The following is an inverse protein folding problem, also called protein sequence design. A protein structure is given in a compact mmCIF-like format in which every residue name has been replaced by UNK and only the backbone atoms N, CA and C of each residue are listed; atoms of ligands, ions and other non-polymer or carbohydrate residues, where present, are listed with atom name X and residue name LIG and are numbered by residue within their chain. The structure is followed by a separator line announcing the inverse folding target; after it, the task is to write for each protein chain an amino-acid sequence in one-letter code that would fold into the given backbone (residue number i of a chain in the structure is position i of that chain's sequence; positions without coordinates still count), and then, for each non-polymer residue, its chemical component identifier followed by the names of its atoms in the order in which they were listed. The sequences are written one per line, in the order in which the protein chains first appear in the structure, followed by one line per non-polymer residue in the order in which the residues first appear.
data_IF_734937446402
#
_entry.id   IF_734937446402
#
_cell.length_a   1.000
_cell.length_b   1.000
_cell.length_c   1.000
_cell.angle_alpha   90.00
_cell.angle_beta   90.00
_cell.angle_gamma   90.00
#
_symmetry.space_group_name_H-M   'P 1'
#
loop_
_entity.id
_entity.type
_entity.pdbx_description
1 polymer ?
#
# COMPACT_ATOMS: atom_id res chain seq x y z
N UNK A 1 44.54 30.58 75.38
CA UNK A 1 44.31 31.17 73.94
C UNK A 1 45.34 31.42 72.67
N UNK A 2 46.36 32.33 72.84
CA UNK A 2 47.63 32.22 72.18
C UNK A 2 47.81 31.01 71.07
N UNK A 3 47.95 29.42 71.61
CA UNK A 3 47.90 28.18 71.34
C UNK A 3 47.08 27.76 69.93
N UNK A 4 46.20 28.08 70.70
CA UNK A 4 44.64 27.95 69.70
C UNK A 4 44.56 28.56 68.33
N UNK A 5 44.75 29.85 68.43
CA UNK A 5 45.54 31.17 67.73
C UNK A 5 46.53 30.45 66.22
N UNK A 6 47.27 29.65 66.91
CA UNK A 6 48.22 29.63 66.16
C UNK A 6 48.01 28.44 65.35
N UNK A 7 47.37 27.28 65.79
CA UNK A 7 46.89 25.97 65.15
C UNK A 7 45.81 26.50 64.65
N UNK A 8 45.02 27.46 64.72
CA UNK A 8 43.39 27.67 63.67
C UNK A 8 44.88 28.37 62.05
N UNK A 9 45.46 29.10 62.65
CA UNK A 9 46.00 30.03 61.41
C UNK A 9 46.32 28.42 60.40
N UNK A 10 48.10 27.87 61.01
CA UNK A 10 48.01 26.53 60.76
C UNK A 10 47.26 25.45 59.78
N UNK A 11 46.11 25.28 60.34
CA UNK A 11 44.69 24.99 59.75
C UNK A 11 44.41 25.43 58.07
N UNK A 12 44.32 26.80 58.33
CA UNK A 12 43.98 27.68 57.31
C UNK A 12 44.97 27.55 56.28
N UNK A 13 45.89 27.84 56.89
CA UNK A 13 47.15 28.01 56.05
C UNK A 13 47.53 25.96 54.92
N UNK A 14 46.96 25.04 55.50
CA UNK A 14 46.67 24.00 55.32
C UNK A 14 45.74 23.95 54.27
N UNK A 15 44.77 24.54 54.29
CA UNK A 15 43.61 24.77 53.50
C UNK A 15 44.00 25.18 52.78
N UNK A 16 44.06 26.20 52.32
CA UNK A 16 44.62 27.24 51.41
C UNK A 16 45.56 26.20 50.35
N UNK A 17 46.50 25.95 51.07
CA UNK A 17 47.37 24.83 50.29
C UNK A 17 46.96 23.61 49.96
N UNK A 18 45.88 23.63 49.93
CA UNK A 18 45.34 22.46 49.28
C UNK A 18 44.19 22.87 48.42
N UNK A 19 43.55 23.78 48.38
CA UNK A 19 43.08 24.02 47.36
C UNK A 19 43.89 24.23 46.55
N UNK A 20 44.74 25.24 46.18
CA UNK A 20 45.77 25.57 45.23
C UNK A 20 46.29 24.49 44.74
N UNK A 21 47.17 23.35 45.39
CA UNK A 21 46.86 22.28 44.94
C UNK A 21 45.98 21.60 44.22
N UNK A 22 44.48 21.65 44.17
CA UNK A 22 43.40 21.10 43.61
C UNK A 22 43.10 21.79 42.25
N UNK A 23 43.06 23.18 42.23
CA UNK A 23 43.00 24.15 41.48
C UNK A 23 44.00 23.96 39.94
N UNK A 24 45.48 23.43 40.36
CA UNK A 24 46.56 23.48 39.70
C UNK A 24 46.06 22.22 38.64
N UNK A 25 45.74 20.82 39.98
CA UNK A 25 45.49 19.74 38.84
C UNK A 25 44.58 19.90 38.02
N UNK A 26 43.21 20.57 38.51
CA UNK A 26 42.18 21.41 37.96
C UNK A 26 42.41 21.55 36.60
N UNK A 27 43.18 22.37 36.65
CA UNK A 27 43.86 23.79 35.49
C UNK A 27 44.51 22.46 34.03
N UNK A 28 45.31 22.00 34.96
CA UNK A 28 46.21 20.39 34.03
C UNK A 28 45.40 19.64 33.16
N UNK A 29 44.49 18.84 34.31
CA UNK A 29 43.01 18.25 33.51
C UNK A 29 42.32 18.87 32.41
N UNK A 30 42.00 20.35 32.73
CA UNK A 30 41.41 20.93 31.82
C UNK A 30 41.98 21.37 30.45
N UNK A 31 43.49 21.27 30.60
CA UNK A 31 44.54 21.66 29.68
C UNK A 31 44.41 20.26 28.57
N UNK A 32 44.62 19.11 29.08
CA UNK A 32 44.77 17.64 28.54
C UNK A 32 43.64 17.27 28.09
N UNK A 33 42.44 17.29 28.52
CA UNK A 33 40.76 17.52 27.54
C UNK A 33 41.09 18.41 26.49
N UNK A 34 40.98 19.62 26.90
CA UNK A 34 41.36 20.37 25.23
C UNK A 34 42.08 20.09 24.40
N UNK A 35 43.25 19.47 24.76
CA UNK A 35 44.30 19.01 23.65
C UNK A 35 43.93 17.96 22.80
N UNK A 36 42.77 16.80 23.17
CA UNK A 36 42.64 15.34 23.10
C UNK A 36 41.06 15.97 22.06
N UNK A 37 40.41 17.49 23.15
CA UNK A 37 39.55 17.60 21.89
C UNK A 37 40.13 18.41 20.32
N UNK A 38 41.09 19.05 20.31
CA UNK A 38 41.83 19.22 19.16
C UNK A 38 42.24 18.77 18.62
N UNK A 39 42.79 17.47 18.95
CA UNK A 39 42.95 16.15 18.41
C UNK A 39 41.65 15.58 17.59
N UNK A 40 41.15 15.50 18.17
CA UNK A 40 39.75 14.90 17.76
C UNK A 40 38.90 15.76 17.22
N UNK A 41 38.88 17.04 16.85
CA UNK A 41 38.87 17.97 16.11
C UNK A 41 39.65 17.71 14.36
N UNK A 42 40.98 18.03 14.60
CA UNK A 42 41.69 17.41 13.36
C UNK A 42 41.50 15.78 12.68
N UNK A 43 41.06 14.93 13.68
CA UNK A 43 40.55 13.36 13.39
C UNK A 43 39.27 13.58 12.63
N UNK A 44 38.23 14.23 13.01
CA UNK A 44 36.89 14.60 12.45
C UNK A 44 37.01 15.24 10.59
N UNK A 45 38.17 16.88 11.14
CA UNK A 45 38.77 17.14 9.86
C UNK A 45 39.44 16.55 8.86
N UNK A 46 40.05 15.47 9.04
CA UNK A 46 40.66 13.71 8.32
C UNK A 46 39.90 13.32 7.60
N UNK A 47 38.82 12.59 8.28
CA UNK A 47 37.74 11.46 7.91
C UNK A 47 36.60 12.40 7.29
N UNK A 48 36.38 14.00 7.29
CA UNK A 48 35.23 14.59 6.38
C UNK A 48 36.16 15.08 5.16
N UNK A 49 37.35 15.01 5.25
CA UNK A 49 38.13 15.59 3.88
C UNK A 49 38.49 14.23 3.12
N UNK A 50 38.74 13.02 3.89
CA UNK A 50 38.84 11.65 3.53
C UNK A 50 37.66 11.34 2.71
N UNK A 51 36.22 11.04 3.75
CA UNK A 51 34.57 11.01 3.09
C UNK A 51 34.15 11.98 1.55
N UNK A 52 34.75 13.18 1.94
CA UNK A 52 34.28 13.64 0.97
C UNK A 52 35.41 14.47 -0.41
N UNK A 53 36.32 13.94 -0.27
CA UNK A 53 37.25 13.85 -1.14
C UNK A 53 36.84 12.78 -2.46
N UNK A 54 35.67 11.72 -2.23
CA UNK A 54 35.28 10.44 -3.20
C UNK A 54 34.19 10.83 -3.70
N UNK A 55 32.87 11.10 -2.57
CA UNK A 55 32.25 11.14 -2.80
C UNK A 55 31.26 12.69 -3.45
N UNK A 56 31.35 13.37 -4.37
CA UNK A 56 30.83 14.56 -4.80
C UNK A 56 29.84 14.02 -5.85
N UNK A 57 28.82 14.11 -4.97
CA UNK A 57 27.84 14.03 -6.05
C UNK A 57 27.58 14.90 -6.98
N UNK A 58 27.08 14.20 -8.16
CA UNK A 58 26.78 15.16 -9.86
C UNK A 58 26.36 16.34 -8.99
N UNK A 59 27.03 17.43 -9.63
CA UNK A 59 26.34 19.10 -9.62
C UNK A 59 25.05 19.07 -10.11
N UNK A 60 24.42 19.95 -9.51
CA UNK A 60 23.34 20.49 -10.55
C UNK A 60 23.27 21.09 -11.76
N UNK A 61 22.91 20.44 -13.01
CA UNK A 61 23.28 21.17 -13.77
C UNK A 61 22.36 22.40 -14.25
N UNK A 62 23.06 23.62 -14.90
CA UNK A 62 22.42 25.41 -14.76
C UNK A 62 21.06 24.70 -15.71
N UNK A 63 20.25 24.80 -15.31
CA UNK A 63 19.02 24.37 -15.92
C UNK A 63 18.65 25.59 -16.70
N UNK A 64 18.02 26.19 -17.87
CA UNK A 64 17.98 27.60 -18.33
C UNK A 64 16.15 27.99 -18.27
N UNK A 65 15.48 26.89 -18.00
CA UNK A 65 13.53 27.53 -17.88
C UNK A 65 13.25 26.91 -16.51
N UNK A 66 12.19 27.69 -16.04
CA UNK A 66 11.54 27.40 -14.41
C UNK A 66 11.32 26.43 -14.67
N UNK A 67 10.47 25.68 -15.63
CA UNK A 67 9.59 24.16 -15.92
C UNK A 67 10.88 23.43 -15.35
N UNK A 68 12.08 23.30 -15.90
CA UNK A 68 13.19 22.14 -15.66
C UNK A 68 13.47 22.09 -14.31
N UNK A 69 13.44 23.49 -13.93
CA UNK A 69 14.16 23.72 -12.27
C UNK A 69 12.93 23.56 -11.40
N UNK A 70 11.80 23.18 -11.58
CA UNK A 70 10.70 23.12 -10.79
C UNK A 70 10.83 21.26 -11.12
N UNK A 71 10.82 21.15 -12.57
CA UNK A 71 10.67 19.42 -12.37
C UNK A 71 12.36 18.84 -11.33
N UNK A 72 13.15 19.33 -11.53
CA UNK A 72 14.42 19.14 -10.90
C UNK A 72 14.08 19.24 -9.14
N UNK A 73 13.59 19.74 -8.98
CA UNK A 73 13.35 20.44 -7.70
C UNK A 73 12.52 19.31 -7.17
N UNK A 74 11.90 18.97 -8.28
CA UNK A 74 10.75 18.02 -7.44
C UNK A 74 11.02 16.67 -7.19
N UNK A 75 12.14 16.38 -8.42
CA UNK A 75 12.71 14.86 -8.23
C UNK A 75 14.05 15.15 -7.00
N UNK A 76 14.86 16.25 -6.75
CA UNK A 76 15.80 16.48 -5.61
C UNK A 76 14.98 16.19 -4.51
N UNK A 77 13.88 16.93 -4.16
CA UNK A 77 12.97 16.58 -2.80
C UNK A 77 12.41 15.12 -3.06
N UNK A 78 12.13 14.25 -4.06
CA UNK A 78 11.25 13.18 -3.69
C UNK A 78 12.97 11.96 -3.13
N UNK A 79 14.04 12.19 -3.93
CA UNK A 79 15.58 11.43 -3.46
C UNK A 79 15.88 11.81 -2.14
N UNK A 80 15.40 12.97 -1.15
CA UNK A 80 15.70 13.56 -0.19
C UNK A 80 14.86 12.55 0.83
N UNK A 81 13.33 12.45 0.63
CA UNK A 81 12.45 12.12 1.08
C UNK A 81 12.62 10.59 1.22
N UNK A 82 13.40 9.86 0.58
CA UNK A 82 13.84 8.41 0.27
C UNK A 82 15.04 8.43 1.03
N UNK A 83 15.89 9.15 0.85
CA UNK A 83 17.18 9.35 2.17
C UNK A 83 16.65 9.02 3.62
N UNK A 84 15.74 9.93 3.59
CA UNK A 84 15.40 10.26 5.22
C UNK A 84 14.32 8.97 5.79
N UNK A 85 13.53 8.75 4.74
CA UNK A 85 13.02 7.41 5.05
C UNK A 85 14.07 5.67 5.17
N UNK A 86 15.12 5.90 4.78
CA UNK A 86 15.91 4.73 4.50
C UNK A 86 16.73 4.88 6.08
N UNK A 87 17.16 6.47 6.41
CA UNK A 87 17.80 7.08 7.51
C UNK A 87 17.02 6.26 8.42
N UNK A 88 15.74 6.20 8.66
CA UNK A 88 14.51 6.09 9.58
C UNK A 88 14.59 4.45 9.92
N UNK A 89 14.66 3.77 8.74
CA UNK A 89 14.33 2.56 8.77
C UNK A 89 15.64 1.51 9.14
N UNK A 90 16.85 2.50 9.60
CA UNK A 90 18.00 2.13 9.91
C UNK A 90 18.37 2.54 11.54
N UNK A 91 17.49 2.92 12.08
CA UNK A 91 17.35 3.56 13.80
C UNK A 91 18.15 4.97 13.46
N UNK A 92 18.72 5.69 12.36
CA UNK A 92 19.43 6.95 12.40
C UNK A 92 18.44 7.76 12.47
N UNK A 93 18.85 8.70 13.05
CA UNK A 93 18.00 9.91 13.90
C UNK A 93 18.90 11.08 12.97
N UNK A 94 18.39 11.76 12.06
CA UNK A 94 19.33 12.59 11.20
C UNK A 94 18.87 14.19 11.51
N UNK A 95 19.60 14.57 12.79
CA UNK A 95 19.44 15.67 13.65
C UNK A 95 19.77 16.98 12.73
N UNK A 96 20.61 17.18 11.75
CA UNK A 96 21.63 18.18 11.15
C UNK A 96 21.87 18.05 9.87
N UNK A 97 21.80 18.55 8.63
CA UNK A 97 21.90 18.94 7.36
C UNK A 97 22.50 19.95 6.98
N UNK A 98 24.01 19.58 6.84
CA UNK A 98 24.54 21.15 6.62
C UNK A 98 25.32 21.23 4.99
N UNK A 99 25.08 21.89 4.25
CA UNK A 99 24.77 21.84 2.87
C UNK A 99 25.57 23.13 2.43
N UNK A 100 26.65 23.10 1.69
CA UNK A 100 27.97 23.45 1.26
C UNK A 100 27.41 24.57 -0.21
N UNK A 101 28.24 25.66 -0.75
CA UNK A 101 27.54 25.83 -2.09
C UNK A 101 28.80 25.56 -2.81
N UNK A 102 28.41 24.94 -4.39
CA UNK A 102 29.30 24.16 -4.64
C UNK A 102 30.83 25.08 -4.89
N UNK A 103 30.24 26.99 -5.20
CA UNK A 103 31.22 27.96 -5.56
C UNK A 103 30.59 28.62 -4.61
N UNK A 104 30.19 28.60 -3.57
CA UNK A 104 30.68 29.83 -2.64
C UNK A 104 31.14 29.39 -1.26
N UNK A 105 31.90 29.87 -0.43
CA UNK A 105 31.94 29.76 1.24
C UNK A 105 30.67 29.70 1.59
N UNK A 106 29.60 30.00 1.36
CA UNK A 106 28.40 29.53 2.24
C UNK A 106 28.27 28.11 2.50
N UNK A 107 28.15 28.57 4.38
CA UNK A 107 27.39 27.07 4.32
C UNK A 107 25.96 27.18 4.93
N UNK A 108 24.57 26.06 4.57
CA UNK A 108 23.27 26.65 4.95
C UNK A 108 23.69 25.10 6.26
N UNK A 109 22.97 25.59 7.71
CA UNK A 109 22.64 24.46 8.27
C UNK A 109 21.13 24.42 8.61
N UNK A 110 20.46 22.85 8.54
CA UNK A 110 19.20 22.90 8.73
C UNK A 110 18.77 21.81 9.76
N UNK A 111 18.63 22.24 10.95
CA UNK A 111 18.34 21.58 11.98
C UNK A 111 16.84 20.85 11.52
N UNK A 112 16.88 19.68 11.79
CA UNK A 112 15.65 18.54 11.48
C UNK A 112 15.20 18.15 12.87
N UNK A 113 13.91 19.25 13.31
CA UNK A 113 13.24 18.55 14.82
C UNK A 113 12.90 17.63 14.64
N UNK A 114 13.03 16.26 15.55
CA UNK A 114 12.14 15.19 14.92
C UNK A 114 10.53 15.67 15.28
N UNK A 115 10.11 15.07 14.34
CA UNK A 115 8.61 15.10 14.35
C UNK A 115 8.01 14.71 15.64
N UNK A 116 7.75 15.47 16.40
CA UNK A 116 7.10 14.64 18.02
C UNK A 116 5.52 14.04 17.29
N UNK A 117 5.57 12.77 17.46
CA UNK A 117 4.47 12.39 17.13
C UNK A 117 3.24 12.66 17.88
N UNK A 118 2.50 13.58 16.70
CA UNK A 118 0.95 14.04 17.27
C UNK A 118 0.47 12.17 17.96
N UNK A 119 0.23 12.57 18.88
CA UNK A 119 -0.45 11.19 19.70
C UNK A 119 -1.97 10.96 18.81
N UNK A 120 -1.81 10.22 17.98
CA UNK A 120 -3.07 9.68 17.43
C UNK A 120 -3.59 9.43 18.63
N UNK A 121 -4.84 10.27 19.08
CA UNK A 121 -6.05 9.61 19.84
C UNK A 121 -6.79 9.09 18.37
N UNK A 122 -6.87 7.80 18.88
CA UNK A 122 -7.72 6.49 17.73
C UNK A 122 -8.83 6.26 19.37
N UNK A 123 -9.72 7.49 19.19
CA UNK A 123 -10.86 7.55 20.10
C UNK A 123 -11.70 7.87 18.94
N UNK A 124 -11.79 6.75 18.07
CA UNK A 124 -12.98 6.38 16.75
C UNK A 124 -12.81 4.77 16.03
N UNK A 125 -12.42 3.94 16.51
CA UNK A 125 -12.60 2.80 15.99
C UNK A 125 -13.12 2.06 16.57
N UNK A 126 -14.93 2.55 17.08
CA UNK A 126 -15.49 2.06 17.24
C UNK A 126 -17.16 3.00 17.35
N UNK A 127 -17.21 2.74 15.59
CA UNK A 127 -18.86 2.99 15.30
C UNK A 127 -18.37 2.21 13.95
N UNK A 128 -18.41 0.60 14.04
CA UNK A 128 -19.41 -0.39 13.01
C UNK A 128 -18.98 -1.68 13.99
N UNK A 129 -19.80 -1.79 15.16
CA UNK A 129 -19.91 -3.27 16.10
C UNK A 129 -20.54 -4.23 14.75
N UNK A 130 -19.26 -5.15 14.14
CA UNK A 130 -19.25 -6.35 14.38
C UNK A 130 -18.24 -6.66 15.33
N UNK A 131 -19.21 -6.88 16.54
CA UNK A 131 -18.63 -6.95 17.47
C UNK A 131 -17.97 -9.01 17.52
N UNK A 132 -16.43 -8.56 18.33
CA UNK A 132 -15.92 -10.17 17.69
C UNK A 132 -16.30 -10.41 19.30
N UNK A 133 -17.08 -11.41 19.18
CA UNK A 133 -17.29 -12.21 20.36
C UNK A 133 -15.50 -12.80 21.11
N UNK A 134 -15.43 -12.39 22.12
CA UNK A 134 -14.19 -12.65 23.06
C UNK A 134 -13.88 -14.19 22.75
N UNK A 135 -12.77 -14.44 22.82
CA UNK A 135 -12.26 -15.84 22.05
C UNK A 135 -12.97 -16.51 20.52
N UNK A 136 -13.15 -15.81 19.75
CA UNK A 136 -13.76 -16.21 18.21
C UNK A 136 -12.72 -16.17 17.70
N UNK A 137 -11.93 -16.87 16.93
CA UNK A 137 -10.80 -17.07 15.57
C UNK A 137 -11.27 -15.97 14.83
N UNK A 138 -10.53 -15.01 13.99
CA UNK A 138 -10.32 -14.01 12.73
C UNK A 138 -10.25 -14.90 12.06
N UNK A 139 -11.34 -14.90 10.66
CA UNK A 139 -11.48 -15.74 9.97
C UNK A 139 -11.07 -14.86 8.44
N UNK A 140 -9.75 -15.55 7.88
CA UNK A 140 -9.14 -14.81 7.24
C UNK A 140 -9.32 -15.60 5.94
N UNK A 141 -9.62 -14.80 4.81
CA UNK A 141 -9.77 -15.54 3.34
C UNK A 141 -8.49 -14.58 2.45
N UNK A 142 -7.87 -15.71 1.84
CA UNK A 142 -6.54 -15.24 0.89
C UNK A 142 -7.16 -15.77 -0.53
N UNK A 143 -6.89 -14.77 -1.22
CA UNK A 143 -7.38 -14.62 -2.38
C UNK A 143 -6.11 -14.31 -3.70
N UNK A 144 -5.94 -15.19 -4.59
CA UNK A 144 -5.28 -14.09 -5.88
C UNK A 144 -5.82 -14.51 -7.36
N UNK A 145 -5.47 -13.55 -7.96
CA UNK A 145 -6.26 -13.50 -9.84
C UNK A 145 -5.03 -12.67 -10.28
N UNK A 146 -4.72 -13.31 -11.46
CA UNK A 146 -4.04 -12.44 -12.64
C UNK A 146 -4.87 -11.67 -13.50
N UNK A 147 -3.92 -10.54 -13.65
CA UNK A 147 -4.84 -9.24 -14.17
C UNK A 147 -3.80 -8.97 -15.04
N UNK A 148 -4.22 -8.71 -16.20
CA UNK A 148 -3.79 -7.79 -17.53
C UNK A 148 -3.33 -6.48 -17.16
N UNK A 149 -2.12 -5.68 -16.99
CA UNK A 149 -1.93 -4.27 -16.89
C UNK A 149 -2.04 -3.55 -17.95
N UNK A 150 -1.01 -4.16 -19.06
CA UNK A 150 -1.12 -3.46 -20.02
C UNK A 150 -0.70 -4.21 -21.29
N UNK A 151 -0.43 -3.98 -22.95
CA UNK A 151 0.07 -4.84 -23.63
C UNK A 151 1.07 -6.03 -23.04
N UNK A 152 2.39 -5.60 -22.50
CA UNK A 152 3.56 -6.44 -22.14
C UNK A 152 3.06 -6.67 -20.50
N UNK A 153 2.66 -6.25 -19.78
CA UNK A 153 2.57 -6.62 -18.43
C UNK A 153 1.39 -7.59 -17.86
N UNK A 154 1.68 -8.35 -16.89
CA UNK A 154 0.31 -8.98 -16.60
C UNK A 154 0.90 -9.30 -14.70
N UNK A 155 0.24 -8.83 -14.69
CA UNK A 155 0.23 -9.10 -12.38
C UNK A 155 -0.59 -10.10 -12.67
N UNK A 156 -0.06 -10.74 -10.97
CA UNK A 156 -0.35 -11.58 -10.28
C UNK A 156 -0.73 -10.89 -9.08
N UNK A 157 -1.93 -10.75 -8.50
CA UNK A 157 -1.98 -10.21 -6.91
C UNK A 157 -3.05 -11.01 -6.09
N UNK A 158 -2.00 -11.33 -4.84
CA UNK A 158 -2.80 -11.68 -3.69
C UNK A 158 -3.07 -11.04 -3.11
N UNK A 159 -4.30 -11.07 -2.04
CA UNK A 159 -4.98 -10.54 -1.18
C UNK A 159 -5.47 -11.33 -0.22
N UNK A 160 -5.51 -10.50 1.29
CA UNK A 160 -6.66 -11.32 2.05
C UNK A 160 -7.68 -9.96 2.61
N UNK A 161 -8.53 -11.07 3.24
CA UNK A 161 -9.96 -10.07 3.90
C UNK A 161 -9.85 -10.91 4.60
N UNK A 162 -10.75 -9.92 5.94
CA UNK A 162 -11.31 -10.82 7.02
C UNK A 162 -12.93 -10.60 7.05
N UNK A 163 -13.18 -12.00 6.92
CA UNK A 163 -14.88 -12.60 7.07
C UNK A 163 -16.09 -11.76 7.42
N UNK A 164 -15.39 -11.57 8.64
CA UNK A 164 -16.02 -11.15 9.48
C UNK A 164 -16.92 -9.40 9.29
N UNK A 165 -16.31 -9.34 8.66
CA UNK A 165 -16.34 -7.82 7.62
C UNK A 165 -17.04 -7.77 6.38
N UNK A 166 -18.55 -8.22 6.59
CA UNK A 166 -19.06 -8.35 5.23
C UNK A 166 -19.28 -7.75 4.18
N UNK A 167 -19.27 -6.60 4.96
CA UNK A 167 -20.06 -4.96 4.00
C UNK A 167 -19.19 -4.58 3.21
N UNK A 168 -17.62 -5.06 3.78
CA UNK A 168 -16.32 -5.25 2.53
C UNK A 168 -15.66 -5.93 2.08
N UNK A 169 -15.99 -7.57 2.35
CA UNK A 169 -14.98 -8.54 1.97
C UNK A 169 -15.34 -8.63 0.36
N UNK A 170 -16.71 -8.09 -0.40
CA UNK A 170 -16.55 -8.16 -1.61
C UNK A 170 -16.02 -6.89 -2.32
N UNK A 171 -15.72 -5.67 -1.74
CA UNK A 171 -15.28 -4.51 -1.93
C UNK A 171 -13.68 -4.24 -2.24
N UNK A 172 -12.75 -3.67 -2.54
CA UNK A 172 -11.34 -3.68 -3.02
C UNK A 172 -11.11 -2.98 -2.09
N UNK A 173 -12.15 -2.29 -1.02
CA UNK A 173 -10.96 -1.77 0.53
C UNK A 173 -10.99 -3.05 1.26
N UNK A 174 -12.11 -3.82 1.64
CA UNK A 174 -12.04 -4.83 2.20
C UNK A 174 -11.08 -6.18 2.14
N UNK A 175 -10.26 -6.06 0.70
CA UNK A 175 -9.24 -6.80 0.66
C UNK A 175 -8.24 -6.01 0.06
N UNK A 176 -6.95 -6.53 0.95
CA UNK A 176 -6.01 -5.53 1.11
C UNK A 176 -4.76 -6.82 0.49
N UNK A 177 -3.76 -5.66 -0.91
CA UNK A 177 -3.33 -6.59 -1.27
C UNK A 177 -1.56 -6.71 -0.26
N UNK A 178 -1.27 -8.18 -0.66
CA UNK A 178 -0.22 -8.20 0.23
C UNK A 178 0.90 -8.73 -0.73
N UNK A 179 0.99 -8.83 -1.99
CA UNK A 179 1.96 -9.40 -2.56
C UNK A 179 1.57 -9.38 -4.30
N UNK A 180 2.10 -8.20 -4.97
CA UNK A 180 2.18 -8.35 -6.58
C UNK A 180 3.46 -9.07 -7.55
N UNK A 181 3.03 -10.09 -8.22
CA UNK A 181 4.40 -10.28 -8.75
C UNK A 181 4.11 -9.74 -9.77
N UNK A 182 4.99 -9.67 -11.46
CA UNK A 182 4.82 -8.96 -13.02
C UNK A 182 5.19 -10.71 -13.28
N UNK A 183 4.55 -11.06 -14.19
CA UNK A 183 4.46 -11.79 -14.57
C UNK A 183 3.75 -12.90 -15.41
N UNK A 184 3.46 -14.09 -15.92
CA UNK A 184 2.82 -15.12 -16.51
C UNK A 184 1.86 -15.48 -15.19
N UNK A 185 1.04 -15.94 -15.58
CA UNK A 185 0.18 -16.72 -14.31
C UNK A 185 -0.05 -18.38 -14.57
N UNK A 186 1.55 -18.48 -14.12
CA UNK A 186 1.74 -20.37 -13.98
C UNK A 186 1.90 -20.91 -12.71
N UNK A 187 2.01 -21.99 -12.83
CA UNK A 187 2.34 -22.70 -11.59
C UNK A 187 3.42 -22.58 -11.11
N UNK A 188 4.50 -22.55 -11.80
CA UNK A 188 5.68 -22.74 -11.50
C UNK A 188 6.50 -20.79 -11.00
N UNK A 189 5.51 -19.48 -11.78
CA UNK A 189 5.68 -18.60 -11.21
C UNK A 189 5.26 -18.31 -9.86
N UNK A 190 3.78 -18.70 -9.65
CA UNK A 190 3.33 -18.88 -8.41
C UNK A 190 4.21 -19.45 -6.78
N UNK A 191 4.47 -20.41 -7.80
CA UNK A 191 5.17 -21.51 -6.28
C UNK A 191 6.82 -20.43 -6.04
N UNK A 192 7.26 -20.27 -7.28
CA UNK A 192 8.48 -19.62 -7.02
C UNK A 192 8.11 -18.02 -6.12
N UNK A 193 7.28 -17.23 -6.54
CA UNK A 193 6.96 -15.82 -6.85
C UNK A 193 6.84 -16.05 -5.03
N UNK A 194 6.12 -16.79 -4.63
CA UNK A 194 5.34 -16.42 -3.42
C UNK A 194 5.82 -17.77 -2.86
N UNK A 195 6.42 -17.83 -2.79
CA UNK A 195 7.63 -18.97 -1.79
C UNK A 195 7.30 -18.53 -0.32
N UNK A 196 7.56 -17.93 -0.26
CA UNK A 196 7.97 -16.85 0.92
C UNK A 196 6.67 -16.32 1.65
N UNK A 197 5.65 -15.87 0.80
CA UNK A 197 4.35 -15.72 1.20
C UNK A 197 3.56 -16.72 1.76
N UNK A 198 3.52 -17.95 1.14
CA UNK A 198 2.84 -19.47 1.40
C UNK A 198 3.66 -19.97 2.56
N UNK A 199 4.99 -19.63 2.62
CA UNK A 199 6.12 -20.17 4.14
C UNK A 199 4.98 -19.65 5.39
N UNK A 200 4.96 -18.00 5.15
CA UNK A 200 4.56 -17.52 6.33
C UNK A 200 3.06 -17.73 6.61
N UNK A 201 2.40 -17.86 5.71
CA UNK A 201 0.61 -18.60 5.75
C UNK A 201 0.89 -19.46 6.71
N UNK A 202 1.74 -20.96 5.99
CA UNK A 202 1.50 -22.04 6.71
C UNK A 202 1.88 -22.26 7.87
N UNK A 203 2.64 -21.24 8.17
CA UNK A 203 3.50 -21.00 9.78
C UNK A 203 2.12 -20.60 10.37
N UNK A 204 1.62 -19.29 10.05
CA UNK A 204 0.27 -18.80 11.09
C UNK A 204 -0.89 -20.09 10.64
N UNK A 205 -0.95 -21.01 10.04
CA UNK A 205 -1.99 -22.09 9.73
C UNK A 205 -2.04 -23.22 11.02
N UNK A 206 -0.24 -23.46 11.01
CA UNK A 206 0.27 -24.48 11.69
C UNK A 206 -0.17 -23.56 13.53
N UNK A 207 0.40 -22.36 13.53
CA UNK A 207 0.23 -22.16 14.94
C UNK A 207 -0.86 -22.04 15.11
N UNK A 208 -2.10 -21.52 14.00
CA UNK A 208 -3.30 -21.25 14.64
C UNK A 208 -3.99 -19.77 15.17
N UNK A 209 -2.91 -18.84 15.11
CA UNK A 209 -2.62 -17.59 15.92
C UNK A 209 -1.93 -16.61 15.49
N UNK A 210 -2.06 -15.18 15.64
CA UNK A 210 -0.88 -14.26 14.91
C UNK A 210 -1.03 -13.75 16.65
N UNK A 211 0.24 -12.67 16.96
CA UNK A 211 0.36 -11.64 17.60
C UNK A 211 -0.13 -10.32 17.13
N UNK A 212 -0.89 -9.62 17.82
CA UNK A 212 -1.36 -8.03 17.59
C UNK A 212 -0.66 -7.43 18.90
N UNK A 213 -0.12 -6.99 18.67
CA UNK A 213 -0.45 -5.44 19.97
C UNK A 213 -0.03 -6.14 21.08
N UNK A 214 1.28 -7.51 21.39
CA UNK A 214 1.42 -8.35 22.65
C UNK A 214 -0.12 -9.33 22.53
N UNK A 215 -0.90 -9.14 21.85
CA UNK A 215 -2.11 -10.43 22.12
C UNK A 215 -2.20 -11.25 21.27
N UNK A 216 -2.39 -12.55 21.39
CA UNK A 216 -2.79 -13.72 20.14
C UNK A 216 -4.27 -13.40 20.25
N UNK A 217 -4.11 -13.73 18.81
CA UNK A 217 -5.19 -13.97 18.51
C UNK A 217 -5.41 -14.72 17.52
N UNK A 218 -6.52 -15.42 17.45
CA UNK A 218 -6.57 -16.76 16.91
C UNK A 218 -7.21 -16.63 15.86
N UNK A 219 -6.77 -17.61 14.53
CA UNK A 219 -6.88 -17.52 12.64
C UNK A 219 -7.21 -18.31 12.47
N UNK A 220 -8.60 -18.39 11.55
CA UNK A 220 -8.43 -19.43 10.43
C UNK A 220 -8.35 -19.34 9.15
N UNK A 221 -7.62 -19.80 8.65
CA UNK A 221 -7.25 -19.40 6.92
C UNK A 221 -8.21 -19.87 5.99
N UNK A 222 -8.85 -19.01 4.98
CA UNK A 222 -9.67 -19.79 3.97
C UNK A 222 -8.99 -19.40 2.81
N UNK A 223 -9.25 -20.04 1.73
CA UNK A 223 -8.51 -19.84 0.41
C UNK A 223 -10.06 -19.71 -0.71
N UNK A 224 -10.03 -17.97 -1.28
CA UNK A 224 -11.10 -17.99 -2.17
C UNK A 224 -10.90 -18.41 -3.27
N UNK A 225 -12.15 -18.27 -3.83
CA UNK A 225 -12.03 -18.91 -5.66
C UNK A 225 -12.79 -18.30 -6.50
N UNK A 226 -13.00 -18.34 -7.62
CA UNK A 226 -13.49 -18.29 -8.54
C UNK A 226 -14.65 -19.39 -9.38
N UNK A 227 -15.61 -19.05 -9.01
CA UNK A 227 -16.86 -20.43 -10.03
C UNK A 227 -17.61 -19.69 -11.06
N UNK A 228 -17.74 -19.77 -12.01
CA UNK A 228 -18.12 -19.27 -13.09
C UNK A 228 -18.77 -20.42 -13.96
N UNK A 229 -20.08 -20.07 -14.36
CA UNK A 229 -20.94 -21.05 -15.59
C UNK A 229 -22.42 -21.58 -14.49
N UNK A 230 -23.67 -21.53 -15.44
CA UNK A 230 -24.59 -22.02 -15.27
C UNK A 230 -25.54 -21.08 -14.20
N UNK A 231 -26.08 -19.90 -15.25
CA UNK A 231 -26.67 -18.90 -15.17
C UNK A 231 -27.98 -19.08 -13.22
N UNK A 232 -29.22 -20.13 -13.34
CA UNK A 232 -29.47 -20.19 -12.00
C UNK A 232 -29.09 -20.55 -11.54
N UNK A 233 -28.12 -21.36 -11.13
CA UNK A 233 -27.65 -21.78 -9.99
C UNK A 233 -26.27 -21.09 -9.63
N UNK A 234 -25.58 -20.67 -10.39
CA UNK A 234 -24.75 -19.57 -10.12
C UNK A 234 -25.15 -18.24 -9.81
N UNK A 235 -26.63 -17.75 -9.91
CA UNK A 235 -26.82 -16.35 -9.49
C UNK A 235 -27.50 -16.50 -8.25
N UNK A 236 -28.00 -17.57 -8.20
CA UNK A 236 -29.41 -17.83 -7.12
C UNK A 236 -28.80 -18.70 -6.35
N UNK A 237 -27.70 -19.22 -6.02
CA UNK A 237 -26.72 -20.27 -4.86
C UNK A 237 -25.69 -19.87 -4.93
N UNK A 238 -24.90 -20.43 -5.93
CA UNK A 238 -23.10 -19.88 -5.28
C UNK A 238 -22.67 -18.57 -5.05
N UNK A 239 -23.38 -17.44 -5.86
CA UNK A 239 -23.21 -16.35 -5.51
C UNK A 239 -24.41 -15.27 -4.93
N UNK A 240 -25.19 -15.89 -4.11
CA UNK A 240 -26.05 -15.61 -3.56
C UNK A 240 -25.56 -14.98 -2.00
N UNK A 241 -26.10 -13.96 -1.22
CA UNK A 241 -26.35 -14.32 0.13
C UNK A 241 -27.18 -15.17 0.79
N UNK A 242 -28.40 -15.09 -0.13
CA UNK A 242 -29.74 -16.00 0.41
C UNK A 242 -29.77 -17.10 -0.49
N UNK A 243 -28.83 -18.14 -0.16
CA UNK A 243 -28.96 -19.46 -1.41
C UNK A 243 -30.52 -19.93 -1.11
N UNK A 244 -30.94 -20.30 -2.35
CA UNK A 244 -32.04 -20.98 -2.09
C UNK A 244 -31.90 -22.51 -2.06
N UNK A 245 -32.95 -23.68 -1.78
CA UNK A 245 -32.46 -24.44 -0.58
C UNK A 245 -31.64 -25.73 -1.36
N UNK A 246 -30.43 -26.11 -0.45
CA UNK A 246 -29.65 -27.05 -0.91
C UNK A 246 -30.01 -28.28 -1.89
N UNK A 247 -31.00 -28.80 -1.43
CA UNK A 247 -31.84 -30.26 -1.65
C UNK A 247 -31.66 -29.66 -3.14
N UNK A 248 -32.58 -28.69 -3.55
CA UNK A 248 -33.01 -28.11 -4.96
C UNK A 248 -31.58 -27.82 -5.42
N UNK A 249 -30.52 -27.26 -5.19
CA UNK A 249 -29.84 -27.55 -5.96
C UNK A 249 -28.75 -28.72 -6.42
N UNK A 250 -28.79 -29.39 -5.11
CA UNK A 250 -28.25 -30.70 -5.24
C UNK A 250 -29.00 -31.62 -6.29
N UNK A 251 -30.34 -31.60 -6.67
CA UNK A 251 -31.04 -32.02 -7.39
C UNK A 251 -30.96 -32.02 -8.76
N UNK A 252 -30.54 -30.31 -9.24
CA UNK A 252 -30.59 -29.81 -10.42
C UNK A 252 -28.88 -29.82 -10.98
N UNK A 253 -27.75 -29.87 -9.97
CA UNK A 253 -26.72 -29.91 -10.87
C UNK A 253 -26.44 -31.63 -10.77
N UNK A 254 -27.37 -32.54 -9.91
CA UNK A 254 -26.85 -33.80 -10.51
C UNK A 254 -27.54 -34.00 -11.91
N UNK A 255 -28.85 -33.33 -12.19
CA UNK A 255 -29.40 -33.90 -13.23
C UNK A 255 -28.84 -33.32 -14.43
N UNK A 256 -27.67 -32.14 -14.13
CA UNK A 256 -27.23 -31.49 -15.36
C UNK A 256 -25.67 -32.33 -15.53
N UNK A 257 -25.04 -33.06 -14.82
CA UNK A 257 -23.94 -33.62 -14.67
C UNK A 257 -24.46 -35.08 -15.61
N UNK A 258 -26.01 -35.48 -14.85
CA UNK A 258 -26.25 -36.98 -15.50
C UNK A 258 -26.19 -36.67 -17.05
N UNK A 259 -27.14 -35.56 -17.42
CA UNK A 259 -27.59 -34.71 -18.83
C UNK A 259 -26.15 -34.76 -19.70
N UNK A 260 -25.30 -34.33 -19.20
CA UNK A 260 -23.90 -33.76 -19.48
C UNK A 260 -23.20 -35.32 -19.91
N UNK A 261 -23.62 -36.26 -19.13
CA UNK A 261 -23.01 -37.69 -19.23
C UNK A 261 -23.76 -38.51 -20.60
N UNK A 262 -24.61 -38.20 -20.44
CA UNK A 262 -25.51 -39.07 -21.55
C UNK A 262 -25.39 -38.19 -23.32
N UNK A 263 -25.10 -37.32 -23.30
CA UNK A 263 -24.59 -36.43 -24.45
C UNK A 263 -23.34 -37.23 -24.81
N UNK A 264 -22.51 -38.00 -24.30
CA UNK A 264 -20.91 -38.62 -23.84
C UNK A 264 -21.01 -39.42 -25.61
N UNK A 265 -22.21 -40.03 -25.77
CA UNK A 265 -22.28 -40.47 -26.81
C UNK A 265 -23.18 -40.14 -28.42
N UNK A 266 -23.31 -39.04 -28.17
CA UNK A 266 -23.90 -37.82 -29.50
C UNK A 266 -23.11 -36.93 -29.04
N UNK A 267 -22.42 -36.42 -28.75
CA UNK A 267 -21.06 -35.18 -28.81
C UNK A 267 -19.70 -35.33 -28.36
N UNK A 268 -18.54 -35.13 -29.16
CA UNK A 268 -17.49 -35.01 -28.70
C UNK A 268 -17.00 -34.65 -27.31
N UNK A 269 -16.85 -34.87 -26.26
CA UNK A 269 -16.17 -33.85 -25.43
C UNK A 269 -17.23 -34.11 -24.13
N UNK A 270 -18.32 -35.00 -24.46
CA UNK A 270 -19.33 -34.95 -23.12
C UNK A 270 -19.72 -36.63 -22.30
N UNK A 271 -17.85 -37.30 -22.74
CA UNK A 271 -18.14 -38.64 -22.13
C UNK A 271 -17.92 -38.46 -20.40
N UNK A 272 -17.92 -39.29 -19.87
CA UNK A 272 -18.02 -39.35 -18.21
C UNK A 272 -16.22 -39.30 -17.93
N UNK A 273 -15.54 -39.96 -18.72
CA UNK A 273 -14.04 -39.48 -18.27
C UNK A 273 -14.03 -37.74 -18.45
N UNK A 274 -15.08 -36.86 -19.13
CA UNK A 274 -14.72 -35.55 -18.81
C UNK A 274 -15.49 -34.82 -18.04
N UNK A 275 -15.91 -35.45 -16.83
CA UNK A 275 -16.82 -35.40 -15.95
C UNK A 275 -15.46 -34.75 -14.83
N UNK A 276 -14.67 -33.21 -14.78
CA UNK A 276 -14.03 -32.19 -13.99
C UNK A 276 -14.34 -32.29 -12.51
N UNK A 277 -13.41 -31.96 -12.14
CA UNK A 277 -12.81 -32.14 -10.54
C UNK A 277 -14.14 -30.82 -9.91
N UNK A 278 -14.35 -29.69 -10.54
CA UNK A 278 -15.28 -28.98 -10.98
C UNK A 278 -16.83 -28.85 -10.53
N UNK A 279 -17.16 -30.43 -11.20
CA UNK A 279 -18.37 -30.86 -11.47
C UNK A 279 -18.80 -31.62 -10.23
N UNK A 280 -17.91 -32.60 -10.10
CA UNK A 280 -17.54 -33.19 -8.52
C UNK A 280 -17.80 -32.24 -7.61
N UNK A 281 -16.90 -31.49 -7.46
CA UNK A 281 -17.00 -30.21 -5.86
C UNK A 281 -18.82 -29.39 -6.25
N UNK A 282 -18.83 -28.94 -7.44
CA UNK A 282 -20.35 -28.62 -7.41
C UNK A 282 -21.14 -29.52 -7.32
N UNK A 283 -21.64 -30.57 -7.37
CA UNK A 283 -22.22 -31.78 -6.72
C UNK A 283 -22.09 -32.50 -5.38
N UNK A 284 -21.10 -32.06 -4.88
CA UNK A 284 -20.86 -33.34 -3.58
C UNK A 284 -20.21 -31.72 -2.49
N UNK A 285 -19.43 -30.77 -2.46
CA UNK A 285 -18.61 -30.18 -1.66
C UNK A 285 -19.30 -28.91 -1.38
N UNK A 286 -19.75 -27.92 -3.07
CA UNK A 286 -20.64 -26.71 -2.49
C UNK A 286 -21.68 -26.50 -2.06
N UNK A 287 -22.38 -27.94 -1.67
CA UNK A 287 -23.95 -27.95 -0.88
C UNK A 287 -23.50 -28.01 0.54
N UNK A 288 -21.96 -28.75 1.16
CA UNK A 288 -21.61 -28.82 1.97
C UNK A 288 -21.35 -27.57 2.52
N UNK A 289 -20.42 -26.74 1.85
CA UNK A 289 -19.64 -25.70 2.44
C UNK A 289 -20.89 -24.16 2.02
N UNK A 290 -22.29 -24.58 1.75
CA UNK A 290 -23.35 -23.57 1.93
C UNK A 290 -23.74 -23.89 3.20
N UNK A 291 -24.24 -25.25 3.42
CA UNK A 291 -24.88 -25.56 4.97
C UNK A 291 -23.88 -25.09 5.72
N UNK A 292 -22.67 -25.07 6.00
CA UNK A 292 -21.83 -24.52 6.80
C UNK A 292 -21.09 -23.46 7.24
N UNK A 293 -21.32 -23.06 6.31
CA UNK A 293 -21.14 -21.37 5.88
C UNK A 293 -21.89 -20.48 5.76
N UNK A 294 -23.44 -20.87 5.70
CA UNK A 294 -24.81 -20.27 5.16
C UNK A 294 -24.72 -19.88 3.69
N UNK A 295 -23.61 -19.10 3.28
CA UNK A 295 -23.17 -19.51 2.11
C UNK A 295 -21.91 -19.14 1.77
N UNK A 296 -21.45 -18.96 0.31
CA UNK A 296 -19.98 -19.17 0.09
C UNK A 296 -19.61 -17.73 -0.95
N UNK A 297 -20.65 -17.40 -1.03
CA UNK A 297 -20.65 -16.01 -1.96
C UNK A 297 -19.43 -15.12 -0.99
N UNK A 298 -19.40 -15.12 0.18
CA UNK A 298 -18.09 -14.19 0.97
C UNK A 298 -16.74 -15.24 0.48
N UNK A 299 -16.85 -16.10 -0.02
CA UNK A 299 -15.34 -16.32 -0.52
C UNK A 299 -14.68 -16.19 -1.82
N UNK A 300 -16.14 -15.29 -2.58
CA UNK A 300 -15.89 -15.46 -3.97
C UNK A 300 -14.25 -14.08 -3.97
N UNK A 301 -13.60 -15.03 -5.41
CA UNK A 301 -12.81 -13.64 -6.08
C UNK A 301 -13.17 -12.16 -6.55
N UNK A 302 -14.48 -11.72 -6.07
CA UNK A 302 -14.65 -10.61 -6.55
C UNK A 302 -13.92 -9.42 -5.71
N UNK A 303 -13.57 -9.52 -4.65
CA UNK A 303 -12.90 -8.37 -4.20
C UNK A 303 -11.53 -8.21 -4.92
N UNK A 304 -10.73 -9.13 -4.96
CA UNK A 304 -9.17 -9.18 -5.79
C UNK A 304 -9.54 -8.59 -6.97
N UNK A 305 -10.75 -9.51 -7.81
CA UNK A 305 -10.70 -9.11 -8.88
C UNK A 305 -11.05 -7.38 -9.50
N UNK A 306 -11.51 -6.73 -7.93
CA UNK A 306 -11.66 -5.36 -7.86
C UNK A 306 -10.28 -4.24 -7.20
N UNK A 307 -9.43 -5.37 -6.92
CA UNK A 307 -8.40 -4.73 -6.39
C UNK A 307 -6.91 -4.73 -7.65
N UNK A 308 -7.35 -5.66 -8.99
CA UNK A 308 -6.91 -5.61 -10.17
C UNK A 308 -7.05 -4.42 -10.87
N UNK A 309 -8.51 -4.01 -10.64
CA UNK A 309 -8.84 -3.31 -11.03
C UNK A 309 -8.29 -1.47 -10.47
N UNK A 310 -8.11 -1.48 -9.81
CA UNK A 310 -7.60 -0.35 -9.07
C UNK A 310 -5.84 -0.46 -8.75
N UNK A 311 -5.26 -1.48 -9.02
CA UNK A 311 -4.08 -1.79 -9.28
C UNK A 311 -3.36 -1.14 -10.81
N UNK A 312 -4.09 -1.61 -11.76
CA UNK A 312 -4.36 -1.01 -13.34
C UNK A 312 -4.79 0.32 -13.41
N UNK A 313 -5.12 0.77 -12.25
CA UNK A 313 -5.39 2.29 -12.50
C UNK A 313 -4.43 3.51 -11.72
N UNK A 314 -3.85 2.91 -10.77
CA UNK A 314 -2.29 3.06 -10.26
C UNK A 314 -1.18 2.94 -11.42
N UNK A 315 -1.04 1.71 -12.20
CA UNK A 315 -0.30 1.84 -12.51
C UNK A 315 -0.24 2.49 -14.41
N UNK A 316 -1.37 2.69 -14.58
CA UNK A 316 -1.64 3.51 -16.05
C UNK A 316 -1.84 5.19 -15.41
N UNK A 317 -1.66 5.74 -14.20
CA UNK A 317 -2.13 7.22 -13.86
C UNK A 317 -1.46 7.75 -12.74
N UNK A 318 -1.18 6.87 -11.95
CA UNK A 318 -0.07 7.13 -11.00
C UNK A 318 1.32 6.97 -10.93
N UNK A 319 1.90 5.84 -11.48
CA UNK A 319 3.13 5.25 -11.50
C UNK A 319 4.03 5.94 -12.81
N UNK A 320 4.78 5.93 -12.08
CA UNK A 320 6.54 6.39 -12.93
C UNK A 320 7.22 5.71 -13.72
N UNK A 321 6.39 4.28 -13.63
CA UNK A 321 7.20 2.75 -14.33
C UNK A 321 8.27 2.57 -14.43
N UNK A 322 8.96 2.51 -12.87
CA UNK A 322 9.81 2.27 -12.57
C UNK A 322 10.02 0.82 -11.98
N UNK A 323 8.68 0.71 -11.05
CA UNK A 323 8.95 -0.13 -10.23
C UNK A 323 7.42 -0.75 -9.91
N UNK A 324 6.37 -0.91 -10.98
CA UNK A 324 4.50 -0.59 -10.86
C UNK A 324 4.45 -1.70 -9.78
N UNK A 325 4.75 -2.99 -9.75
CA UNK A 325 3.94 -3.71 -8.39
C UNK A 325 4.49 -3.05 -7.18
N UNK A 326 5.78 -2.25 -6.68
CA UNK A 326 6.39 -1.76 -5.42
C UNK A 326 5.28 -0.84 -5.57
N UNK A 327 4.75 0.36 -6.67
CA UNK A 327 3.88 0.97 -6.84
C UNK A 327 2.26 1.01 -6.23
N UNK A 328 2.42 -0.17 -6.67
CA UNK A 328 0.69 -0.60 -6.53
C UNK A 328 0.86 -0.77 -4.57
N UNK A 329 1.45 -1.57 -3.88
CA UNK A 329 1.48 -1.73 -2.73
C UNK A 329 1.29 -0.69 -2.11
N UNK A 330 2.53 0.16 -2.45
CA UNK A 330 2.81 2.01 -1.89
C UNK A 330 1.83 2.88 -1.56
N UNK A 331 1.11 2.34 -2.91
CA UNK A 331 -0.67 3.67 -2.90
C UNK A 331 -1.16 3.03 -2.15
N UNK A 332 -1.69 1.70 -2.34
CA UNK A 332 -2.89 0.89 -1.68
C UNK A 332 -2.36 1.48 -0.22
N UNK A 333 -1.22 1.32 0.41
CA UNK A 333 -1.15 1.56 1.48
C UNK A 333 -1.30 3.17 2.07
N UNK A 334 -0.87 3.73 1.82
CA UNK A 334 -1.52 5.40 0.91
C UNK A 334 -2.55 5.73 1.31
N UNK A 335 -3.40 4.92 0.57
CA UNK A 335 -4.94 5.11 0.12
C UNK A 335 -5.50 4.46 1.70
N UNK A 336 -4.78 3.57 2.21
CA UNK A 336 -5.85 2.99 3.66
C UNK A 336 -5.67 3.35 4.59
N UNK A 337 -4.21 4.45 4.69
CA UNK A 337 -3.91 5.31 5.82
C UNK A 337 -4.41 6.86 5.89
N UNK A 338 -4.98 7.05 4.83
CA UNK A 338 -5.48 8.56 4.22
C UNK A 338 -7.10 8.42 4.45
N UNK A 339 -7.80 7.16 4.82
CA UNK A 339 -8.86 6.56 3.92
C UNK A 339 -9.92 7.40 5.05
N UNK A 340 -9.67 7.47 6.14
CA UNK A 340 -10.45 8.29 7.04
C UNK A 340 -10.41 9.59 6.88
N UNK A 341 -8.81 10.19 6.51
CA UNK A 341 -9.32 11.63 5.87
C UNK A 341 -9.91 12.52 4.67
N UNK A 342 -10.92 13.20 5.13
CA UNK A 342 -11.11 13.82 3.59
C UNK A 342 -10.50 14.83 2.94
N UNK A 343 -10.15 14.30 1.74
CA UNK A 343 -9.31 15.78 1.25
C UNK A 343 -10.44 17.35 1.62
N UNK A 344 -10.02 18.18 1.79
CA UNK A 344 -10.61 19.88 1.93
C UNK A 344 -10.15 20.21 0.79
N UNK A 345 -11.15 21.11 -0.42
CA UNK A 345 -10.93 21.21 -1.46
C UNK A 345 -10.02 22.15 -0.60
N UNK A 346 -9.09 22.18 -2.04
CA UNK A 346 -8.12 23.86 -1.78
C UNK A 346 -8.80 24.61 -2.40
N UNK A 347 -9.60 26.06 -1.37
CA UNK A 347 -9.61 27.24 -1.85
C UNK A 347 -8.62 28.02 -2.71
N UNK A 348 -8.88 27.87 -4.33
CA UNK A 348 -7.94 28.61 -5.09
C UNK A 348 -8.89 29.68 -5.61
N UNK A 349 -7.94 31.43 -5.83
CA UNK A 349 -8.34 32.68 -6.24
C UNK A 349 -7.97 32.21 -7.34
N UNK A 350 -9.17 32.29 -8.09
CA UNK A 350 -8.75 32.52 -9.71
C UNK A 350 -8.87 34.12 -10.03
N UNK A 351 -7.81 34.70 -10.13
CA UNK A 351 -7.19 36.23 -10.57
C UNK A 351 -7.18 36.32 -11.63
N UNK A 352 -7.54 35.61 -13.02
CA UNK A 352 -8.32 36.19 -14.11
C UNK A 352 -9.12 35.60 -14.56
N UNK A 353 -10.12 35.97 -13.96
CA UNK A 353 -11.55 35.94 -14.32
C UNK A 353 -12.16 35.50 -15.49
N UNK A 354 -11.46 36.40 -16.52
CA UNK A 354 -11.96 36.68 -18.26
C UNK A 354 -11.21 35.12 -18.62
N UNK A 355 -10.46 34.48 -17.98
CA UNK A 355 -9.88 33.61 -18.60
C UNK A 355 -10.51 32.61 -18.67
N UNK A 356 -10.59 32.33 -16.93
CA UNK A 356 -11.64 31.09 -16.66
C UNK A 356 -13.09 31.06 -16.80
N UNK A 357 -13.75 32.46 -17.57
CA UNK A 357 -15.40 32.57 -17.28
C UNK A 357 -15.53 32.40 -19.16
N UNK A 358 -14.37 33.05 -20.08
CA UNK A 358 -14.82 32.82 -21.24
C UNK A 358 -14.03 32.25 -22.11
N UNK A 359 -12.85 32.15 -21.56
CA UNK A 359 -11.49 32.11 -22.58
C UNK A 359 -11.32 30.58 -22.97
N UNK A 360 -11.33 29.92 -21.41
CA UNK A 360 -11.11 28.33 -21.16
C UNK A 360 -12.28 27.75 -22.19
N UNK A 361 -13.98 28.40 -21.80
CA UNK A 361 -15.04 27.65 -22.32
C UNK A 361 -14.68 27.67 -23.79
N UNK A 362 -13.98 28.88 -24.53
CA UNK A 362 -13.93 28.90 -26.00
C UNK A 362 -13.38 28.24 -26.57
N UNK A 363 -12.21 28.09 -26.00
CA UNK A 363 -10.96 27.14 -26.45
C UNK A 363 -11.65 25.66 -26.18
N UNK A 364 -12.05 25.43 -25.46
CA UNK A 364 -12.55 23.93 -24.93
C UNK A 364 -13.85 23.50 -25.36
N UNK A 365 -14.88 24.64 -26.13
CA UNK A 365 -15.42 23.98 -26.94
C UNK A 365 -15.55 24.55 -28.58
N UNK A 366 -13.99 24.37 -29.35
CA UNK A 366 -13.27 24.69 -30.01
C UNK A 366 -12.29 23.54 -30.71
N UNK A 367 -11.99 22.81 -29.81
CA UNK A 367 -11.79 21.68 -29.84
C UNK A 367 -12.78 20.45 -30.55
N UNK A 368 -12.61 20.44 -31.43
CA UNK A 368 -13.33 19.19 -32.13
C UNK A 368 -12.51 17.94 -31.21
N UNK A 369 -13.33 16.72 -30.67
CA UNK A 369 -12.67 15.68 -30.82
C UNK A 369 -11.64 15.36 -31.82
N UNK A 370 -10.66 14.66 -31.80
CA UNK A 370 -10.26 13.57 -32.78
C UNK A 370 -10.62 12.19 -32.75
N UNK A 371 -11.82 12.20 -32.92
CA UNK A 371 -12.67 11.25 -33.29
C UNK A 371 -12.49 11.25 -35.15
N UNK A 372 -12.07 10.79 -35.56
CA UNK A 372 -12.10 10.00 -36.83
C UNK A 372 -13.49 10.30 -37.74
N UNK A 373 -13.31 11.67 -38.31
CA UNK A 373 -14.83 12.09 -39.35
C UNK A 373 -15.14 10.94 -40.81
N UNK A 374 -15.77 9.93 -40.33
CA UNK A 374 -16.41 9.11 -40.97
C UNK A 374 -17.13 9.74 -42.00
N UNK A 375 -16.77 10.30 -43.20
CA UNK A 375 -17.47 10.90 -44.53
C UNK A 375 -18.87 9.91 -44.44
N UNK A 376 -19.63 10.13 -44.48
CA UNK A 376 -21.10 9.90 -44.39
C UNK A 376 -21.24 10.36 -46.07
N UNK A 377 -21.12 9.14 -47.01
CA UNK A 377 -21.81 8.89 -47.58
C UNK A 377 -23.40 9.04 -47.88
N UNK A 378 -23.93 9.89 -48.48
CA UNK A 378 -25.68 10.32 -48.29
C UNK A 378 -26.07 8.86 -49.24
N UNK A 379 -27.13 8.84 -48.76
CA UNK A 379 -27.63 7.48 -49.86
C UNK A 379 -29.28 7.67 -49.05
N UNK A 380 -30.70 8.10 -49.94
CA UNK A 380 -31.18 8.47 -49.80
C UNK A 380 -31.98 7.79 -48.63
N UNK A 381 -33.32 8.59 -48.07
CA UNK A 381 -33.72 8.31 -47.10
C UNK A 381 -35.36 7.37 -47.46
N UNK A 382 -35.44 6.85 -46.23
CA UNK A 382 -36.83 5.97 -46.35
C UNK A 382 -37.29 6.21 -45.21
N UNK A 383 -38.42 6.63 -45.64
CA UNK A 383 -39.32 7.27 -43.63
C UNK A 383 -39.95 6.15 -43.12
N UNK A 384 -40.24 6.06 -42.19
CA UNK A 384 -40.84 5.20 -41.17
C UNK A 384 -40.91 5.86 -39.66
N UNK A 385 -41.84 6.08 -39.18
CA UNK A 385 -42.06 7.07 -38.07
C UNK A 385 -41.98 6.05 -36.88
N UNK A 386 -41.31 6.99 -35.96
CA UNK A 386 -41.49 6.06 -34.20
C UNK A 386 -41.95 7.05 -33.57
N UNK A 387 -43.10 6.56 -32.89
CA UNK A 387 -43.63 7.77 -32.01
C UNK A 387 -42.74 7.59 -30.75
N UNK A 388 -42.79 8.87 -29.98
CA UNK A 388 -42.28 8.89 -28.72
C UNK A 388 -43.04 8.39 -27.29
N UNK A 389 -42.54 7.55 -26.46
CA UNK A 389 -43.01 7.20 -25.29
C UNK A 389 -42.31 7.64 -24.22
N UNK A 390 -42.33 8.86 -23.85
CA UNK A 390 -42.23 9.12 -22.66
C UNK A 390 -41.75 8.11 -20.94
N UNK A 391 -40.25 8.06 -20.83
CA UNK A 391 -40.27 7.48 -19.49
C UNK A 391 -40.80 8.20 -18.17
N UNK A 392 -42.04 7.85 -17.91
CA UNK A 392 -42.36 7.76 -16.69
C UNK A 392 -41.30 7.35 -15.33
N UNK A 393 -40.81 8.03 -14.46
CA UNK A 393 -40.23 8.03 -13.13
C UNK A 393 -40.97 6.75 -11.71
N UNK A 394 -40.32 5.58 -11.75
CA UNK A 394 -40.67 5.17 -10.65
C UNK A 394 -39.35 4.72 -9.73
#
# INVERSE_FOLDING_TARGET
MKNLEQEKEKLVEEMLSEIENNNVEEQEKSKELEKENQQLIKYIDMLENESLGIHRGAGIPELKTKQAQNRKLKQLKTRAQKALHFVQIFGLDLQLLKLKEPNGNQTFSITLIPVTILPLHNKRAMKNEATLKSGENIKVKLSGDGARMSRMTNFILMSFSILQQVDEVLSSKGNHTIAVVNGSESRQSIEESFADVFREVNKVIDDGFIEVDGQRVGVEIFLGGDYKNFEDLYFNYISSWVPFATDVYRKKIKEWIDSFSTLGEKRTGYRKEKVTCYMHAAAYHIPQMVERNQNIKQFSGQGVEKNNDDARRIVQRKSNHNDDPAEVLRTEHRLGVLHHLQRKHRTYTKRAAEYWDEIIKTKRGKKQGISYSKKRTSTPQTQESITTKAKQKK
#
